data_IF_599095862585
#
_entry.id   IF_599095862585
#
_cell.length_a   1.000
_cell.length_b   1.000
_cell.length_c   1.000
_cell.angle_alpha   90.00
_cell.angle_beta   90.00
_cell.angle_gamma   90.00
#
_symmetry.space_group_name_H-M   'P 1'
#
loop_
_entity.id
_entity.type
_entity.pdbx_description
1 polymer ?
#
# COMPACT_ATOMS: atom_id res chain seq x y z
N UNK A 1 7.86 9.78 13.76
CA UNK A 1 8.73 8.20 13.47
C UNK A 1 9.09 7.58 14.50
N UNK A 2 9.78 8.03 15.51
CA UNK A 2 10.87 7.74 16.62
C UNK A 2 10.01 6.93 17.81
N UNK A 3 9.08 7.13 18.11
CA UNK A 3 8.23 6.43 18.79
C UNK A 3 7.76 5.42 18.25
N UNK A 4 6.89 5.06 17.42
CA UNK A 4 6.61 3.94 16.88
C UNK A 4 7.78 2.44 16.24
N UNK A 5 8.74 2.18 17.19
CA UNK A 5 9.54 0.77 16.94
C UNK A 5 10.84 1.03 16.52
N UNK A 6 10.50 2.56 15.93
CA UNK A 6 12.54 3.09 15.58
C UNK A 6 13.44 2.95 16.49
N UNK A 7 13.21 3.08 17.79
CA UNK A 7 14.09 3.24 18.79
C UNK A 7 14.47 5.13 19.14
N UNK A 8 14.11 5.25 19.91
CA UNK A 8 14.38 6.98 20.72
C UNK A 8 15.83 7.60 20.76
N UNK A 9 16.73 6.62 20.28
CA UNK A 9 18.49 7.24 19.90
C UNK A 9 18.97 6.18 18.58
N UNK A 10 17.98 5.28 18.60
CA UNK A 10 19.09 4.74 17.21
C UNK A 10 17.65 3.81 16.91
N UNK A 11 17.45 3.42 15.65
CA UNK A 11 16.83 2.37 15.06
C UNK A 11 17.49 0.59 15.48
N UNK A 12 16.23 -0.09 16.58
CA UNK A 12 15.77 -1.17 16.51
C UNK A 12 16.65 -2.02 15.50
N UNK A 13 16.73 -1.87 14.53
CA UNK A 13 17.03 -2.79 13.37
C UNK A 13 17.81 -1.78 12.69
N UNK A 14 19.44 -2.22 12.27
CA UNK A 14 20.37 -1.62 11.66
C UNK A 14 20.04 -1.60 9.90
N UNK A 15 19.64 -2.78 9.83
CA UNK A 15 18.82 -3.33 8.38
C UNK A 15 17.96 -2.64 7.67
N UNK A 16 17.63 -1.70 7.64
CA UNK A 16 16.10 -1.59 6.91
C UNK A 16 15.79 -2.71 6.09
N UNK A 17 14.51 -2.08 5.77
CA UNK A 17 13.86 -2.75 4.43
C UNK A 17 12.85 -3.97 5.22
N UNK A 18 11.48 -4.49 4.55
CA UNK A 18 10.41 -5.40 5.25
C UNK A 18 9.67 -6.59 4.23
N UNK A 19 9.96 -5.89 2.85
CA UNK A 19 9.29 -6.56 1.70
C UNK A 19 10.39 -7.22 0.77
N UNK A 20 10.27 -8.87 0.59
CA UNK A 20 11.19 -9.72 -0.17
C UNK A 20 10.67 -10.59 -1.11
N UNK A 21 11.80 -11.07 -1.77
CA UNK A 21 11.43 -12.37 -2.54
C UNK A 21 12.74 -12.60 -2.79
N UNK A 22 12.92 -13.86 -2.43
CA UNK A 22 14.44 -14.68 -3.25
C UNK A 22 13.72 -16.36 -2.48
N UNK A 23 14.84 -17.40 -2.56
CA UNK A 23 15.01 -18.58 -2.40
C UNK A 23 15.44 -19.02 -1.21
N UNK A 24 14.44 -19.75 -0.17
CA UNK A 24 14.75 -20.68 0.77
C UNK A 24 15.98 -20.89 0.90
N UNK A 25 16.69 -20.46 1.92
CA UNK A 25 18.12 -21.45 2.20
C UNK A 25 18.40 -21.98 3.53
N UNK A 26 17.87 -22.07 4.39
CA UNK A 26 17.99 -22.46 5.07
C UNK A 26 16.16 -22.09 5.79
N UNK A 27 15.86 -23.50 6.98
CA UNK A 27 14.18 -23.52 7.57
C UNK A 27 14.94 -23.67 9.06
N UNK A 28 14.16 -22.92 10.11
CA UNK A 28 13.74 -23.63 11.50
C UNK A 28 13.69 -24.63 12.17
N UNK A 29 13.86 -25.18 12.85
CA UNK A 29 13.39 -26.89 13.56
C UNK A 29 11.37 -26.75 13.08
N UNK A 30 11.31 -25.72 13.61
CA UNK A 30 9.33 -25.67 14.04
C UNK A 30 8.88 -25.45 12.00
N UNK A 31 9.61 -24.32 11.28
CA UNK A 31 8.79 -24.33 10.07
C UNK A 31 8.13 -25.69 9.09
N UNK A 32 6.91 -25.67 9.17
CA UNK A 32 6.46 -26.90 8.01
C UNK A 32 5.69 -26.12 6.58
N UNK A 33 5.93 -25.37 6.05
CA UNK A 33 5.44 -24.78 5.32
C UNK A 33 6.17 -24.00 3.90
N UNK A 34 7.61 -24.22 4.68
CA UNK A 34 8.69 -24.22 2.80
C UNK A 34 9.95 -25.03 3.53
N UNK A 35 10.72 -25.47 2.32
CA UNK A 35 11.42 -26.64 2.59
C UNK A 35 12.63 -25.67 2.02
N UNK A 36 14.30 -25.95 2.25
CA UNK A 36 15.27 -25.14 0.97
C UNK A 36 15.20 -25.35 -0.58
N UNK A 37 15.47 -24.40 -1.31
CA UNK A 37 14.60 -24.18 -2.86
C UNK A 37 13.79 -23.91 -3.06
N UNK A 38 12.66 -23.26 -2.08
CA UNK A 38 11.35 -22.60 -2.34
C UNK A 38 11.70 -21.17 -3.16
N UNK A 39 11.24 -21.19 -4.06
CA UNK A 39 10.62 -19.18 -4.61
C UNK A 39 9.57 -19.16 -3.13
N UNK A 40 10.00 -17.78 -2.47
CA UNK A 40 8.84 -17.19 -1.31
C UNK A 40 9.23 -15.86 -1.78
N UNK A 41 7.62 -14.63 -1.04
CA UNK A 41 7.89 -13.64 -1.02
C UNK A 41 6.98 -13.28 -0.01
N UNK A 42 7.03 -11.81 0.57
CA UNK A 42 6.27 -11.51 2.00
C UNK A 42 7.39 -10.20 2.57
N UNK A 43 7.09 -10.56 3.61
CA UNK A 43 7.43 -9.81 4.74
C UNK A 43 8.80 -10.40 5.72
N UNK A 44 9.73 -9.53 5.27
CA UNK A 44 11.13 -10.23 6.50
C UNK A 44 11.57 -8.75 6.97
N UNK A 45 13.01 -9.04 7.74
CA UNK A 45 13.33 -8.09 8.86
C UNK A 45 14.75 -8.02 8.48
N UNK A 46 15.12 -6.84 8.17
CA UNK A 46 16.10 -6.31 7.52
C UNK A 46 16.29 -6.83 6.07
N UNK A 47 15.60 -6.62 4.98
CA UNK A 47 15.71 -7.29 3.52
C UNK A 47 16.54 -6.29 2.80
N UNK A 48 17.31 -5.30 3.01
CA UNK A 48 17.90 -4.98 2.82
C UNK A 48 19.32 -5.75 2.90
N UNK A 49 19.62 -6.34 2.15
CA UNK A 49 20.56 -7.53 2.70
C UNK A 49 20.82 -8.97 1.79
N UNK A 50 21.98 -9.40 1.32
CA UNK A 50 21.95 -10.90 0.95
C UNK A 50 20.98 -11.85 1.39
N UNK A 51 21.03 -11.66 2.73
CA UNK A 51 19.97 -12.98 3.42
C UNK A 51 18.96 -11.96 4.41
N UNK A 52 17.76 -12.86 4.86
CA UNK A 52 16.74 -12.10 5.05
C UNK A 52 16.08 -13.05 6.38
N UNK A 53 15.67 -12.76 7.53
CA UNK A 53 15.26 -13.59 8.07
C UNK A 53 13.46 -13.33 7.89
N UNK A 54 12.53 -14.01 7.99
CA UNK A 54 11.28 -14.25 8.40
C UNK A 54 10.72 -15.42 9.02
N UNK A 55 9.36 -14.84 9.10
CA UNK A 55 8.51 -15.93 9.87
C UNK A 55 7.66 -16.77 8.46
N UNK A 56 7.49 -17.71 9.14
CA UNK A 56 6.60 -18.77 7.53
C UNK A 56 5.50 -18.49 7.54
N UNK A 57 4.62 -17.57 8.35
CA UNK A 57 3.52 -17.09 8.77
C UNK A 57 3.19 -15.80 7.83
N UNK A 58 4.58 -15.13 7.91
CA UNK A 58 4.47 -13.68 6.73
C UNK A 58 4.81 -13.72 5.16
N UNK A 59 5.31 -15.18 5.17
CA UNK A 59 5.67 -15.91 3.52
C UNK A 59 4.52 -16.64 2.32
N UNK A 60 4.34 -16.77 1.31
CA UNK A 60 4.04 -17.27 0.24
C UNK A 60 4.81 -17.48 -0.48
N UNK A 61 4.51 -18.76 -1.49
CA UNK A 61 4.85 -19.38 -2.65
C UNK A 61 5.15 -17.91 -3.62
N UNK A 62 5.79 -17.56 -4.11
CA UNK A 62 5.96 -16.56 -5.31
C UNK A 62 4.85 -16.72 -6.63
N UNK A 63 4.37 -16.17 -6.83
CA UNK A 63 3.49 -15.91 -8.16
C UNK A 63 4.16 -16.69 -9.39
N UNK A 64 4.28 -17.72 -10.14
CA UNK A 64 4.77 -18.01 -11.15
C UNK A 64 4.94 -17.33 -12.28
N UNK A 65 4.15 -16.45 -12.55
CA UNK A 65 4.53 -15.29 -13.44
C UNK A 65 5.06 -13.68 -12.91
N UNK A 66 5.61 -14.02 -12.66
CA UNK A 66 6.63 -12.86 -11.67
C UNK A 66 8.10 -13.23 -11.34
N UNK A 67 8.82 -12.34 -11.97
CA UNK A 67 10.55 -12.58 -11.09
C UNK A 67 10.47 -11.66 -9.87
N UNK A 68 11.32 -12.36 -9.28
CA UNK A 68 12.06 -11.78 -7.73
C UNK A 68 11.97 -10.61 -7.98
N UNK A 69 12.24 -9.65 -8.72
CA UNK A 69 11.51 -8.28 -8.15
C UNK A 69 10.55 -7.62 -8.23
N UNK A 70 9.72 -7.97 -9.53
CA UNK A 70 8.71 -8.10 -9.43
C UNK A 70 7.77 -8.33 -7.74
N UNK A 71 7.72 -9.60 -7.63
CA UNK A 71 7.75 -10.06 -6.61
C UNK A 71 7.74 -9.86 -4.97
N UNK A 72 9.00 -9.13 -4.83
CA UNK A 72 9.63 -7.94 -3.68
C UNK A 72 8.85 -6.53 -3.76
N UNK A 73 7.87 -6.30 -4.79
CA UNK A 73 7.43 -4.97 -5.24
C UNK A 73 6.25 -5.19 -4.51
N UNK A 74 5.22 -6.62 -3.91
CA UNK A 74 4.00 -6.89 -3.97
C UNK A 74 3.83 -6.93 -2.39
N UNK A 75 4.33 -7.36 -1.12
CA UNK A 75 4.00 -7.87 0.06
C UNK A 75 3.30 -6.89 0.95
N UNK A 76 3.90 -5.87 1.14
CA UNK A 76 3.40 -4.88 1.96
C UNK A 76 2.98 -3.34 1.26
N UNK A 77 2.66 -3.10 -0.01
CA UNK A 77 2.12 -2.13 -0.44
C UNK A 77 0.48 -2.88 -1.39
N UNK A 78 0.84 -3.91 -1.52
CA UNK A 78 -0.36 -4.79 -2.00
C UNK A 78 -1.21 -5.31 -0.72
N UNK A 79 -0.85 -5.93 0.45
CA UNK A 79 -1.49 -6.59 1.40
C UNK A 79 -2.27 -5.06 2.01
N UNK A 80 -1.65 -3.88 2.14
CA UNK A 80 -1.83 -3.09 2.44
C UNK A 80 -3.62 -2.41 1.63
N UNK A 81 -3.42 -2.22 0.23
CA UNK A 81 -4.10 -1.86 -0.69
C UNK A 81 -5.69 -3.12 -0.21
N UNK A 82 -5.36 -4.42 -0.55
CA UNK A 82 -6.04 -5.20 -0.31
C UNK A 82 -7.18 -5.49 1.17
N UNK A 83 -6.54 -4.95 2.28
CA UNK A 83 -6.63 -4.50 3.77
C UNK A 83 -7.46 -3.53 3.65
N UNK A 84 -7.07 -2.40 3.15
CA UNK A 84 -7.96 -1.09 2.82
C UNK A 84 -8.99 -1.13 2.54
N UNK A 85 -9.10 -2.07 1.30
CA UNK A 85 -10.14 -2.15 0.43
C UNK A 85 -11.20 -3.04 1.33
N UNK A 86 -11.06 -3.96 1.62
CA UNK A 86 -11.61 -5.19 2.82
C UNK A 86 -12.41 -4.77 4.18
N UNK A 87 -11.29 -3.58 4.65
CA UNK A 87 -11.61 -2.80 5.64
C UNK A 87 -13.06 -2.11 5.42
N UNK A 88 -12.75 -1.47 4.14
CA UNK A 88 -13.64 0.16 3.67
C UNK A 88 -15.04 -0.94 3.20
N UNK A 89 -15.06 -2.64 3.20
CA UNK A 89 -16.46 -3.20 2.44
C UNK A 89 -16.52 -3.10 0.73
N UNK A 90 -15.12 -3.05 0.54
CA UNK A 90 -15.79 -3.04 -1.13
C UNK A 90 -16.39 -4.26 -1.47
N UNK A 91 -17.85 -3.48 -2.45
CA UNK A 91 -17.94 -4.34 -3.40
C UNK A 91 -18.45 -3.90 -4.72
N UNK A 92 -18.55 -4.94 -5.70
CA UNK A 92 -19.08 -4.57 -7.54
C UNK A 92 -19.96 -3.51 -7.61
N UNK A 93 -19.45 -2.35 -8.58
CA UNK A 93 -20.28 -1.37 -9.20
C UNK A 93 -20.23 -0.51 -7.81
N UNK A 94 -19.43 -0.30 -6.86
CA UNK A 94 -19.13 1.16 -6.06
C UNK A 94 -18.09 1.88 -6.66
N UNK A 95 -18.64 3.00 -6.41
CA UNK A 95 -17.89 4.58 -6.41
C UNK A 95 -16.73 4.35 -5.18
N UNK A 96 -15.38 4.00 -5.82
CA UNK A 96 -13.84 4.30 -5.21
C UNK A 96 -13.61 5.77 -5.23
N UNK A 97 -12.47 6.26 -4.38
CA UNK A 97 -11.88 6.93 -4.41
C UNK A 97 -10.36 6.64 -3.77
N UNK A 98 -9.27 6.71 -4.54
CA UNK A 98 -8.10 6.23 -3.62
C UNK A 98 -7.49 7.37 -4.16
N UNK A 99 -7.11 8.25 -2.96
CA UNK A 99 -5.75 9.32 -2.84
C UNK A 99 -4.74 8.99 -2.30
N UNK A 100 -3.88 9.22 -3.30
CA UNK A 100 -2.63 8.81 -3.59
C UNK A 100 -2.44 7.43 -4.66
N UNK A 101 -3.22 7.92 -5.80
CA UNK A 101 -3.25 6.63 -6.39
C UNK A 101 -2.19 6.07 -7.35
N UNK A 102 -0.61 7.38 -7.56
CA UNK A 102 0.34 7.00 -8.40
C UNK A 102 0.89 6.42 -7.38
N UNK A 103 0.94 6.14 -5.86
CA UNK A 103 2.31 5.77 -5.07
C UNK A 103 2.43 4.24 -5.03
N UNK A 104 2.96 3.39 -4.12
CA UNK A 104 3.13 1.97 -3.92
C UNK A 104 1.44 1.18 -3.30
N UNK A 105 0.90 2.06 -2.66
CA UNK A 105 -0.18 1.34 -2.37
C UNK A 105 -1.53 1.54 -3.19
N UNK A 106 -1.26 2.89 -3.45
CA UNK A 106 -1.99 3.74 -4.26
C UNK A 106 -2.29 2.81 -5.42
N UNK A 107 -1.25 2.71 -6.09
CA UNK A 107 -1.22 1.46 -7.49
C UNK A 107 -1.77 0.40 -7.42
N UNK A 108 -1.71 -0.43 -6.44
CA UNK A 108 -2.43 -1.55 -5.82
C UNK A 108 -3.96 -1.02 -5.58
N UNK A 109 -4.08 -0.40 -4.90
CA UNK A 109 -5.89 -0.11 -4.62
C UNK A 109 -6.55 0.15 -5.81
N UNK A 110 -5.53 0.67 -6.72
CA UNK A 110 -6.58 0.92 -8.19
C UNK A 110 -6.87 -0.50 -8.89
N UNK A 111 -5.87 -1.58 -9.03
CA UNK A 111 -5.94 -2.49 -9.57
C UNK A 111 -6.40 -3.35 -9.04
N UNK A 112 -6.83 -3.39 -7.64
CA UNK A 112 -7.61 -3.94 -6.63
C UNK A 112 -8.95 -4.09 -6.79
N UNK A 113 -9.16 -3.10 -6.98
CA UNK A 113 -10.44 -2.14 -6.85
C UNK A 113 -11.36 -2.19 -8.26
N UNK A 114 -10.30 -2.07 -8.98
CA UNK A 114 -11.20 -2.53 -10.28
C UNK A 114 -11.54 -4.25 -10.72
N UNK A 115 -10.53 -5.09 -10.22
CA UNK A 115 -10.55 -6.10 -9.92
C UNK A 115 -11.81 -6.82 -9.15
N UNK A 116 -12.18 -6.19 -8.25
CA UNK A 116 -13.74 -6.42 -7.57
C UNK A 116 -14.71 -5.61 -8.58
N UNK A 117 -14.47 -5.36 -9.67
CA UNK A 117 -15.69 -4.39 -10.14
C UNK A 117 -16.19 -2.62 -10.00
N UNK A 118 -15.01 -2.65 -9.26
CA UNK A 118 -15.71 -0.94 -8.62
C UNK A 118 -15.14 0.24 -9.83
N UNK A 119 -16.07 1.28 -9.87
CA UNK A 119 -15.49 2.20 -10.32
C UNK A 119 -14.87 3.34 -9.92
N UNK A 120 -13.31 3.22 -10.16
CA UNK A 120 -12.19 3.65 -9.75
C UNK A 120 -12.30 5.28 -10.31
N UNK A 121 -11.88 6.30 -9.06
CA UNK A 121 -11.33 7.50 -9.44
C UNK A 121 -9.76 7.90 -8.68
N UNK A 122 -9.08 8.28 -9.63
CA UNK A 122 -7.50 8.35 -8.65
C UNK A 122 -7.73 9.75 -8.72
N UNK A 123 -6.83 9.97 -7.41
CA UNK A 123 -5.95 11.17 -7.21
C UNK A 123 -4.36 11.25 -7.35
N UNK A 124 -3.77 11.85 -7.75
CA UNK A 124 -2.32 12.18 -8.35
C UNK A 124 -2.24 13.65 -8.92
N UNK A 125 -0.83 13.63 -9.21
CA UNK A 125 -0.58 14.76 -9.53
C UNK A 125 -0.85 15.02 -11.34
N UNK A 126 -0.59 16.07 -11.86
CA UNK A 126 -0.69 15.97 -13.42
C UNK A 126 -0.25 15.28 -13.78
N UNK A 127 1.52 14.85 -13.63
CA UNK A 127 2.56 14.23 -14.24
C UNK A 127 2.45 12.74 -14.06
N UNK A 128 1.42 12.28 -13.29
CA UNK A 128 0.93 10.80 -12.73
C UNK A 128 -0.20 10.09 -13.28
N UNK A 129 -0.83 11.37 -14.30
CA UNK A 129 -2.28 10.93 -14.19
C UNK A 129 -2.51 9.80 -15.33
N UNK A 130 -1.62 9.72 -16.86
CA UNK A 130 -1.61 8.77 -17.73
C UNK A 130 -0.64 7.44 -16.56
N UNK A 131 0.03 7.33 -15.69
CA UNK A 131 0.05 6.17 -15.50
C UNK A 131 -0.88 5.58 -14.23
N UNK A 132 -1.63 6.52 -13.85
CA UNK A 132 -2.71 6.06 -13.14
C UNK A 132 -3.79 5.31 -13.72
N UNK A 133 -4.27 5.95 -14.86
CA UNK A 133 -5.16 5.25 -16.07
C UNK A 133 -4.76 3.79 -16.26
N UNK A 134 -3.46 4.45 -16.81
CA UNK A 134 -3.01 2.91 -17.02
C UNK A 134 -2.88 1.31 -15.72
N UNK A 135 -3.25 1.75 -14.86
CA UNK A 135 -3.82 0.77 -13.81
C UNK A 135 -4.97 0.63 -13.85
N UNK A 136 -6.06 1.38 -14.80
CA UNK A 136 -7.52 0.58 -14.31
C UNK A 136 -8.39 1.50 -14.15
N UNK A 137 -7.72 2.56 -13.65
CA UNK A 137 -8.37 4.08 -13.05
C UNK A 137 -9.49 4.61 -13.95
N UNK A 138 -10.84 4.69 -13.68
CA UNK A 138 -11.66 5.14 -14.64
C UNK A 138 -11.94 6.73 -14.82
N UNK A 139 -11.29 7.50 -13.73
CA UNK A 139 -11.11 8.60 -13.54
C UNK A 139 -9.94 8.91 -12.85
N UNK A 140 -9.05 10.13 -13.29
CA UNK A 140 -8.19 10.63 -13.00
C UNK A 140 -8.68 11.92 -12.15
N UNK A 141 -7.79 12.65 -11.37
CA UNK A 141 -8.49 13.87 -10.32
C UNK A 141 -6.89 14.63 -10.42
N UNK A 142 -6.06 15.53 -11.02
CA UNK A 142 -5.05 16.51 -10.23
C UNK A 142 -5.82 17.32 -9.50
N UNK A 143 -4.86 16.77 -7.89
CA UNK A 143 -5.26 17.56 -6.70
C UNK A 143 -4.94 19.14 -6.85
N UNK A 144 -4.34 19.65 -7.70
CA UNK A 144 -3.70 20.61 -7.73
C UNK A 144 -4.39 21.78 -8.26
N UNK A 145 -5.27 20.97 -9.32
CA UNK A 145 -6.51 21.86 -10.31
C UNK A 145 -7.65 21.52 -9.77
N UNK A 146 -8.51 20.35 -9.67
CA UNK A 146 -9.40 20.06 -9.27
C UNK A 146 -9.78 19.85 -8.10
N UNK A 147 -10.79 20.15 -7.06
CA UNK A 147 -11.04 19.79 -5.55
C UNK A 147 -11.72 18.31 -6.11
N UNK A 148 -10.97 17.32 -5.14
CA UNK A 148 -11.65 15.89 -4.97
C UNK A 148 -12.56 15.40 -4.23
N UNK A 149 -12.43 16.61 -3.07
CA UNK A 149 -13.45 16.33 -1.47
C UNK A 149 -13.94 17.69 -1.15
N UNK A 150 -14.98 18.00 -2.12
CA UNK A 150 -15.43 19.74 -2.04
C UNK A 150 -17.57 18.95 -2.07
N UNK A 151 -17.73 17.82 -2.21
CA UNK A 151 -19.16 17.10 -2.25
C UNK A 151 -19.64 17.17 -3.32
N UNK A 152 -19.49 17.87 -4.01
CA UNK A 152 -19.84 17.66 -5.52
C UNK A 152 -20.26 16.09 -6.47
N UNK A 153 -19.13 15.49 -5.53
CA UNK A 153 -19.07 13.90 -5.93
C UNK A 153 -19.15 13.14 -4.65
N UNK A 154 -19.26 11.93 -4.72
CA UNK A 154 -20.06 11.08 -3.47
C UNK A 154 -19.21 9.87 -3.95
N UNK A 155 -18.47 9.63 -2.89
CA UNK A 155 -18.53 7.56 -3.12
C UNK A 155 -18.71 6.80 -2.00
N UNK A 156 -19.09 5.59 -2.16
CA UNK A 156 -19.02 4.64 -1.34
C UNK A 156 -18.15 4.47 -0.51
N UNK A 157 -16.67 4.25 -1.04
CA UNK A 157 -15.45 4.00 -0.40
C UNK A 157 -14.44 4.78 -1.03
N UNK A 158 -13.64 5.78 0.55
CA UNK A 158 -12.52 6.55 0.17
C UNK A 158 -11.57 5.85 0.75
N UNK A 159 -10.31 5.58 0.25
CA UNK A 159 -9.29 5.25 0.77
C UNK A 159 -8.11 6.46 0.83
N UNK A 160 -7.33 7.14 1.76
CA UNK A 160 -6.97 8.21 2.28
C UNK A 160 -5.74 7.68 2.35
N UNK A 161 -4.31 7.28 1.06
CA UNK A 161 -3.06 6.56 1.23
C UNK A 161 -1.96 8.41 1.64
N UNK A 162 -2.23 9.00 0.85
CA UNK A 162 -1.15 10.22 0.62
C UNK A 162 -1.91 11.40 1.47
N UNK A 163 -2.66 11.11 2.12
CA UNK A 163 -4.12 12.26 2.16
C UNK A 163 -3.62 13.46 3.31
N UNK A 164 -3.01 14.60 3.07
CA UNK A 164 -3.49 16.40 4.27
C UNK A 164 -4.79 16.30 4.22
N UNK A 165 -5.44 15.71 3.70
CA UNK A 165 -7.04 16.27 3.21
C UNK A 165 -8.39 16.16 4.58
N UNK A 166 -8.72 17.65 5.21
CA UNK A 166 -9.45 17.30 6.01
C UNK A 166 -10.57 16.42 6.40
N UNK A 167 -10.66 15.76 7.75
CA UNK A 167 -11.76 14.93 7.75
C UNK A 167 -13.31 15.22 7.13
N UNK A 168 -13.51 16.59 7.25
CA UNK A 168 -14.91 16.98 7.01
C UNK A 168 -14.94 17.66 5.97
N UNK A 169 -14.08 17.59 5.21
CA UNK A 169 -14.26 17.33 3.48
C UNK A 169 -14.48 16.03 2.96
N UNK A 170 -13.57 15.39 3.62
CA UNK A 170 -13.54 13.56 2.88
C UNK A 170 -14.94 13.24 3.41
N UNK A 171 -15.85 13.08 4.47
CA UNK A 171 -17.42 13.07 4.98
C UNK A 171 -18.23 13.38 3.99
N UNK A 172 -18.12 14.47 3.49
CA UNK A 172 -18.71 15.44 2.85
C UNK A 172 -18.64 14.66 0.88
N UNK A 173 -17.93 14.59 0.68
CA UNK A 173 -17.52 13.58 -0.46
C UNK A 173 -17.61 11.67 -0.24
N UNK A 174 -18.32 11.43 0.69
CA UNK A 174 -18.93 10.16 1.20
C UNK A 174 -20.41 10.00 0.50
N UNK A 175 -21.08 8.84 0.29
CA UNK A 175 -22.58 8.21 0.53
C UNK A 175 -22.60 8.31 1.90
N UNK A 176 -24.41 8.31 2.26
CA UNK A 176 -24.70 8.40 3.61
C UNK A 176 -24.23 7.14 4.29
N UNK A 177 -24.18 6.01 3.29
CA UNK A 177 -23.82 4.45 4.09
C UNK A 177 -21.97 4.17 3.74
N UNK A 178 -21.07 5.09 3.36
CA UNK A 178 -20.08 5.10 2.65
C UNK A 178 -18.80 5.01 3.79
N UNK A 179 -17.97 4.57 3.21
CA UNK A 179 -16.72 4.03 4.04
C UNK A 179 -15.80 5.16 3.90
N UNK A 180 -15.29 5.67 4.78
CA UNK A 180 -13.53 6.13 4.64
C UNK A 180 -12.50 5.66 5.29
N UNK A 181 -11.08 5.40 5.05
CA UNK A 181 -10.30 4.15 5.20
C UNK A 181 -8.91 5.28 4.85
N UNK A 182 -8.32 5.48 6.47
CA UNK A 182 -6.97 6.22 6.24
C UNK A 182 -5.92 5.23 6.61
N UNK A 183 -5.32 4.99 5.36
CA UNK A 183 -4.27 4.37 5.45
C UNK A 183 -3.08 4.25 5.88
N UNK A 184 -2.69 5.81 5.04
CA UNK A 184 -1.57 6.57 5.87
C UNK A 184 -1.54 8.76 6.11
N UNK A 185 -0.75 9.08 6.26
CA UNK A 185 -0.97 10.74 5.97
C UNK A 185 0.72 11.06 5.57
N UNK A 186 0.90 11.94 4.86
CA UNK A 186 2.35 12.45 4.90
C UNK A 186 2.00 13.72 5.57
N UNK A 187 2.42 13.29 6.78
CA UNK A 187 2.29 14.82 7.76
C UNK A 187 3.88 15.36 7.28
N UNK A 188 4.23 16.23 6.64
CA UNK A 188 5.69 17.44 7.01
C UNK A 188 5.25 18.05 7.86
N UNK A 189 5.66 17.96 9.23
CA UNK A 189 6.00 18.69 9.85
C UNK A 189 5.43 18.81 11.41
N UNK A 190 4.80 17.66 11.76
CA UNK A 190 4.62 17.66 13.49
C UNK A 190 4.63 16.57 13.60
N UNK A 191 4.99 16.79 14.97
CA UNK A 191 5.48 15.83 16.01
C UNK A 191 4.81 14.33 16.24
N UNK A 192 3.60 14.47 15.48
CA UNK A 192 2.56 13.30 15.93
C UNK A 192 1.82 12.31 14.54
N UNK A 193 3.42 12.98 13.06
CA UNK A 193 2.89 12.02 12.45
C UNK A 193 1.83 11.75 11.91
N UNK A 194 0.98 12.74 11.85
CA UNK A 194 -0.65 12.43 11.21
C UNK A 194 -1.14 11.63 12.26
N UNK A 195 -0.90 11.02 13.17
CA UNK A 195 -1.42 9.88 14.38
C UNK A 195 -2.85 11.24 14.71
N UNK A 196 -3.02 12.10 15.26
CA UNK A 196 -4.18 13.13 15.86
C UNK A 196 -5.58 12.61 15.01
N UNK A 197 -5.13 12.87 13.31
CA UNK A 197 -6.06 12.25 12.67
C UNK A 197 -6.68 10.99 12.41
N UNK A 198 -5.82 10.34 12.57
CA UNK A 198 -6.15 8.85 12.49
C UNK A 198 -6.91 8.09 13.65
N UNK A 199 -6.60 8.66 14.99
CA UNK A 199 -7.47 8.72 15.88
C UNK A 199 -9.08 9.29 15.91
N UNK A 200 -9.11 10.32 15.16
CA UNK A 200 -10.14 11.54 15.61
C UNK A 200 -11.00 10.60 14.98
N UNK A 201 -10.81 9.78 13.18
CA UNK A 201 -11.68 9.14 12.66
C UNK A 201 -12.76 8.46 13.19
N UNK A 202 -12.03 7.41 13.84
CA UNK A 202 -12.99 6.19 14.80
C UNK A 202 -13.86 7.10 15.97
N UNK A 203 -13.71 7.92 16.23
CA UNK A 203 -14.42 8.79 17.42
C UNK A 203 -15.75 9.73 16.45
N UNK A 204 -15.07 9.82 15.50
CA UNK A 204 -16.41 10.89 14.71
C UNK A 204 -17.08 9.80 14.11
N UNK A 205 -17.12 8.91 13.67
CA UNK A 205 -17.68 7.49 13.16
C UNK A 205 -18.97 7.02 14.14
N UNK A 206 -18.83 7.52 15.78
CA UNK A 206 -20.01 7.32 16.25
C UNK A 206 -20.94 8.43 16.36
N UNK A 207 -20.79 9.51 15.75
CA UNK A 207 -21.58 10.94 15.63
C UNK A 207 -22.22 10.64 14.04
N UNK A 208 -21.49 10.06 13.13
CA UNK A 208 -21.87 10.54 11.80
C UNK A 208 -22.59 9.14 11.26
N UNK A 209 -23.74 9.17 10.08
CA UNK A 209 -23.95 7.51 9.40
C UNK A 209 -22.65 7.25 8.74
N UNK A 210 -21.46 7.82 7.76
CA UNK A 210 -20.40 7.24 7.26
C UNK A 210 -19.54 6.92 8.22
N UNK A 211 -18.91 5.44 7.85
CA UNK A 211 -18.17 4.81 8.41
C UNK A 211 -16.83 5.08 8.18
N UNK A 212 -16.07 5.62 9.56
CA UNK A 212 -14.85 6.32 9.44
C UNK A 212 -13.89 5.57 10.00
N UNK A 213 -12.96 5.05 9.49
CA UNK A 213 -11.87 4.12 10.20
C UNK A 213 -10.30 4.66 9.93
N UNK A 214 -9.50 3.32 10.50
CA UNK A 214 -7.99 3.68 10.39
C UNK A 214 -7.59 1.88 9.84
N UNK A 215 -6.84 1.77 9.00
CA UNK A 215 -5.71 0.62 8.96
C UNK A 215 -4.97 0.78 10.09
N UNK A 216 -5.06 -0.62 10.13
CA UNK A 216 -3.27 -1.01 10.75
C UNK A 216 -3.08 -2.34 10.39
N UNK A 217 -2.36 -1.70 8.99
CA UNK A 217 -2.18 -2.91 8.43
C UNK A 217 -1.34 -4.11 9.22
N UNK A 218 -1.65 -5.68 8.69
CA UNK A 218 -0.63 -6.23 9.51
C UNK A 218 -0.07 -7.30 8.29
N UNK A 219 0.86 -8.30 8.19
CA UNK A 219 1.89 -8.55 7.54
C UNK A 219 1.32 -10.46 7.78
N UNK A 220 0.35 -10.96 6.81
CA UNK A 220 0.18 -12.40 7.09
C UNK A 220 0.18 -13.04 5.98
N UNK A 221 0.58 -14.14 5.28
CA UNK A 221 0.38 -15.32 4.23
C UNK A 221 -0.94 -15.15 3.52
N UNK A 222 -1.91 -15.22 4.46
CA UNK A 222 -3.43 -15.42 4.25
C UNK A 222 -4.23 -14.11 3.51
N UNK A 223 -3.09 -12.73 3.56
CA UNK A 223 -3.01 -11.75 2.28
C UNK A 223 -2.96 -11.81 1.23
N UNK A 224 -1.38 -12.70 1.01
CA UNK A 224 -0.98 -12.81 0.15
C UNK A 224 -1.14 -13.86 -0.95
N UNK A 225 -2.35 -15.11 -0.85
CA UNK A 225 -2.96 -16.10 -1.27
C UNK A 225 -3.87 -15.16 -2.04
N UNK A 226 -4.94 -14.44 -2.06
CA UNK A 226 -5.91 -13.78 -2.78
C UNK A 226 -5.31 -12.77 -3.65
N UNK A 227 -4.16 -12.33 -3.16
CA UNK A 227 -3.00 -11.30 -4.16
C UNK A 227 -2.21 -12.41 -5.27
N UNK A 228 -1.88 -13.33 -4.90
CA UNK A 228 -1.15 -14.16 -5.96
C UNK A 228 -2.31 -14.86 -6.95
N UNK A 229 -3.72 -14.96 -6.75
CA UNK A 229 -4.77 -15.32 -7.98
C UNK A 229 -4.87 -14.24 -8.62
N UNK A 230 -4.84 -13.27 -7.45
CA UNK A 230 -5.28 -11.84 -9.10
C UNK A 230 -3.88 -11.39 -9.81
N UNK A 231 -2.90 -12.10 -9.58
CA UNK A 231 -1.74 -11.78 -10.41
C UNK A 231 -1.61 -12.68 -11.06
N UNK A 232 -1.69 -14.57 -11.15
CA UNK A 232 -1.56 -15.40 -12.04
C UNK A 232 -2.83 -15.41 -12.68
N UNK A 233 -3.93 -14.45 -12.44
CA UNK A 233 -4.76 -13.95 -13.36
C UNK A 233 -4.55 -12.94 -14.39
N UNK A 234 -3.61 -12.24 -13.71
CA UNK A 234 -3.17 -10.79 -14.67
C UNK A 234 -3.81 -9.46 -14.32
N UNK A 235 -4.64 -9.45 -13.54
CA UNK A 235 -5.55 -8.51 -12.94
C UNK A 235 -4.71 -7.21 -12.01
N UNK A 236 -3.80 -7.95 -11.49
CA UNK A 236 -3.20 -7.03 -10.67
C UNK A 236 -1.39 -7.55 -11.09
N UNK A 237 -0.70 -6.09 -11.40
CA UNK A 237 1.10 -6.10 -11.33
C UNK A 237 1.39 -5.61 -10.93
N UNK A 238 2.66 -5.61 -10.56
CA UNK A 238 3.48 -4.44 -9.90
C UNK A 238 4.41 -3.70 -10.68
N UNK A 239 3.98 -2.26 -10.21
CA UNK A 239 4.53 -1.15 -11.50
C UNK A 239 6.05 -0.53 -10.41
N UNK A 240 6.98 -0.80 -11.36
CA UNK A 240 8.16 -0.97 -10.52
C UNK A 240 8.73 0.50 -11.27
N UNK A 241 9.29 1.44 -10.86
CA UNK A 241 9.76 2.53 -11.68
C UNK A 241 11.32 2.56 -11.74
N UNK A 242 12.17 1.98 -11.29
CA UNK A 242 13.35 2.02 -11.12
C UNK A 242 13.67 0.37 -10.13
N UNK A 243 15.03 -0.33 -10.67
CA UNK A 243 15.80 -0.79 -9.82
C UNK A 243 17.30 -0.62 -9.47
N UNK A 244 17.56 -1.29 -8.27
CA UNK A 244 19.01 -0.68 -7.99
C UNK A 244 19.27 -1.57 -6.84
N UNK A 245 20.84 -2.04 -7.48
CA UNK A 245 22.02 -2.93 -6.21
C UNK A 245 21.98 -2.51 -4.71
N UNK A 246 22.07 -3.27 -4.04
CA UNK A 246 22.42 -2.89 -2.87
C UNK A 246 23.13 -2.36 -2.35
N UNK A 247 24.59 -1.85 -2.67
CA UNK A 247 25.12 -0.70 -2.67
C UNK A 247 25.14 0.33 -2.98
N UNK A 248 23.55 1.01 -4.35
CA UNK A 248 22.82 2.01 -4.28
C UNK A 248 21.85 2.15 -3.58
N UNK A 249 21.46 1.65 -2.45
CA UNK A 249 20.14 1.24 -2.06
C UNK A 249 19.82 2.87 -1.36
N UNK A 250 21.03 3.77 -0.87
CA UNK A 250 20.81 5.27 -0.57
C UNK A 250 20.19 5.86 -1.84
N UNK A 251 20.51 5.38 -2.88
CA UNK A 251 20.37 6.78 -4.17
C UNK A 251 18.61 5.88 -4.33
N UNK A 252 17.93 5.02 -3.73
CA UNK A 252 16.55 4.34 -4.23
C UNK A 252 16.05 5.27 -2.86
N UNK A 253 16.90 5.14 -1.87
CA UNK A 253 15.57 6.39 -0.91
C UNK A 253 15.99 7.54 -1.01
N UNK A 254 17.05 8.37 -2.05
CA UNK A 254 16.86 9.67 -2.31
C UNK A 254 16.14 9.84 -3.29
N UNK A 255 15.95 8.84 -4.32
CA UNK A 255 14.34 9.00 -5.14
C UNK A 255 12.92 9.20 -4.88
N UNK A 256 13.30 7.87 -3.51
CA UNK A 256 11.66 8.02 -3.05
C UNK A 256 11.36 9.45 -2.40
N UNK A 257 12.37 9.92 -1.39
CA UNK A 257 12.33 11.24 -0.99
C UNK A 257 12.01 12.57 -1.43
N UNK A 258 12.53 12.44 -3.17
CA UNK A 258 11.82 12.98 -4.17
C UNK A 258 10.53 13.10 -4.52
N UNK A 259 9.72 12.19 -3.94
CA UNK A 259 8.36 12.16 -4.28
C UNK A 259 7.96 11.87 -5.92
N UNK A 260 8.99 11.55 -6.78
CA UNK A 260 8.74 11.67 -8.11
C UNK A 260 8.44 10.14 -8.98
N UNK A 261 8.73 9.01 -7.60
CA UNK A 261 8.46 7.76 -8.41
C UNK A 261 6.89 7.57 -8.25
N UNK A 262 6.60 6.45 -9.36
CA UNK A 262 5.69 5.70 -9.83
C UNK A 262 5.14 4.93 -9.05
N UNK A 263 4.55 3.68 -8.36
CA UNK A 263 4.57 2.65 -7.98
C UNK A 263 6.08 2.32 -7.07
N UNK A 264 6.86 1.35 -7.55
CA UNK A 264 7.98 0.89 -6.53
C UNK A 264 9.37 1.22 -6.92
N UNK A 265 10.15 1.61 -6.26
CA UNK A 265 11.77 1.02 -6.34
C UNK A 265 12.20 -0.39 -5.46
N UNK A 266 13.10 -0.97 -6.23
CA UNK A 266 13.15 -2.47 -5.68
C UNK A 266 14.86 -2.04 -5.49
N UNK A 267 15.13 -3.36 -4.57
CA UNK A 267 16.59 -3.24 -4.37
C UNK A 267 17.05 -4.97 -5.16
N UNK A 268 17.88 -4.96 -5.91
CA UNK A 268 18.62 -6.01 -6.22
C UNK A 268 19.90 -6.57 -5.61
N UNK A 269 19.93 -7.49 -5.56
CA UNK A 269 21.29 -8.60 -4.71
C UNK A 269 21.84 -9.21 -5.97
#
# INVERSE_FOLDING_TARGET
MRIMGFGLRSPKNRVPGRAVAGTVVAVGAGVTRFTVGDAVFGAGRGAFAEYAAAREDRLAHKPSNLTFEQAAAVPISATTALQGLRLGRIEAGQSVLVIGASGGVGGYAVQIAKAYGANVTGVCSAAKTDFVRSLGADRTIDYAVEAFADGSRRYDLILDIAGNTALRRLRRSLEPTGSLVIVGGESKGNVTGGLGRSLRAPLMSLFVRPRLTMLASKEHHADLAPLTELIEAGKVSPSIEATYPLDRAADAMRQLEAGTVRGKVVITI
#
